data_IF_351134657681
#
_entry.id   IF_351134657681
#
_cell.length_a   1.000
_cell.length_b   1.000
_cell.length_c   1.000
_cell.angle_alpha   90.00
_cell.angle_beta   90.00
_cell.angle_gamma   90.00
#
_symmetry.space_group_name_H-M   'P 1'
#
loop_
_entity.id
_entity.type
_entity.pdbx_description
1 polymer ?
#
# COMPACT_ATOMS: atom_id res chain seq x y z
N UNK A 1 0.23 36.05 13.46
CA UNK A 1 -0.24 36.03 14.54
C UNK A 1 0.66 36.66 15.62
N UNK A 2 -0.28 38.01 16.07
CA UNK A 2 0.14 38.17 17.64
C UNK A 2 0.52 36.67 18.33
N UNK A 3 1.87 36.68 19.14
CA UNK A 3 2.06 35.63 20.06
C UNK A 3 1.11 34.89 21.20
N UNK A 4 -0.06 36.20 21.98
CA UNK A 4 -0.77 35.89 22.62
C UNK A 4 -2.23 35.40 21.70
N UNK A 5 -1.80 35.27 20.75
CA UNK A 5 -3.33 34.80 19.84
C UNK A 5 -2.87 33.29 18.97
N UNK A 6 -1.79 32.91 19.30
CA UNK A 6 -1.43 31.49 19.16
C UNK A 6 -1.92 30.21 19.58
N UNK A 7 -2.55 29.36 18.64
CA UNK A 7 -3.12 27.72 18.72
C UNK A 7 -2.34 27.44 20.04
N UNK A 8 -2.97 26.63 21.34
CA UNK A 8 -2.01 25.70 22.27
C UNK A 8 -2.43 24.37 21.44
N UNK A 9 -1.42 23.63 21.13
CA UNK A 9 -1.28 22.39 20.32
C UNK A 9 -1.20 21.41 21.10
N UNK A 10 -1.97 20.20 21.66
CA UNK A 10 -1.57 19.37 22.18
C UNK A 10 -1.69 18.05 21.30
N UNK A 11 -0.36 17.24 20.86
CA UNK A 11 -0.60 15.47 20.48
C UNK A 11 -1.47 14.94 21.18
N UNK A 12 -2.15 14.22 21.00
CA UNK A 12 -2.72 13.42 22.05
C UNK A 12 -2.26 11.71 21.65
N UNK A 13 -1.65 11.64 20.46
CA UNK A 13 -0.98 10.31 19.98
C UNK A 13 -1.21 9.98 18.30
N UNK A 14 -0.85 8.93 17.90
CA UNK A 14 -0.38 9.35 16.07
C UNK A 14 0.17 7.48 15.89
N UNK A 15 -0.05 7.38 14.91
CA UNK A 15 1.14 6.37 14.29
C UNK A 15 2.57 6.55 13.70
N UNK A 16 3.75 5.41 13.97
CA UNK A 16 4.38 5.67 13.43
C UNK A 16 4.90 4.88 12.30
N UNK A 17 6.00 5.44 11.41
CA UNK A 17 5.82 5.24 9.87
C UNK A 17 5.86 3.64 10.09
N UNK A 18 4.90 3.30 8.76
CA UNK A 18 4.79 1.93 8.32
C UNK A 18 5.84 1.54 7.65
N UNK A 19 6.82 0.44 7.91
CA UNK A 19 7.07 0.48 7.23
C UNK A 19 7.79 -1.96 6.85
N UNK A 20 7.48 -1.57 5.23
CA UNK A 20 7.54 -3.18 5.24
C UNK A 20 9.06 -3.76 5.50
N UNK A 21 8.63 -4.84 5.83
CA UNK A 21 9.44 -6.02 6.10
C UNK A 21 10.51 -6.39 4.85
N UNK A 22 11.72 -6.08 4.72
CA UNK A 22 12.03 -6.36 3.00
C UNK A 22 12.34 -7.26 2.53
N UNK A 23 12.15 -8.77 3.57
CA UNK A 23 12.12 -9.89 2.86
C UNK A 23 10.65 -10.59 3.07
N UNK A 24 10.20 -10.15 3.78
CA UNK A 24 8.45 -10.37 3.26
C UNK A 24 7.86 -10.11 1.99
N UNK A 25 7.75 -8.57 2.09
CA UNK A 25 7.84 -7.99 0.77
C UNK A 25 8.24 -8.80 -0.58
N UNK A 26 9.84 -9.21 -0.53
CA UNK A 26 10.19 -9.75 -1.88
C UNK A 26 9.74 -11.46 -1.94
N UNK A 27 9.21 -11.60 -0.57
CA UNK A 27 8.88 -13.18 -1.16
C UNK A 27 7.42 -13.22 -1.54
N UNK A 28 6.49 -12.42 -1.23
CA UNK A 28 5.36 -12.36 -1.45
C UNK A 28 5.19 -11.59 -3.09
N UNK A 29 6.42 -10.78 -3.77
CA UNK A 29 6.64 -9.89 -5.03
C UNK A 29 6.68 -11.18 -5.58
N UNK A 30 6.85 -12.72 -5.54
CA UNK A 30 7.08 -13.63 -6.27
C UNK A 30 5.84 -13.99 -7.09
N UNK A 31 4.85 -14.61 -6.42
CA UNK A 31 3.96 -14.98 -6.42
C UNK A 31 2.86 -14.29 -7.32
N UNK A 32 3.54 -12.99 -7.03
CA UNK A 32 2.15 -12.06 -7.48
C UNK A 32 2.64 -11.29 -8.65
N UNK A 33 4.02 -11.46 -8.97
CA UNK A 33 4.42 -11.23 -10.50
C UNK A 33 4.00 -12.43 -11.43
N UNK A 34 4.04 -13.61 -10.80
CA UNK A 34 3.34 -14.80 -11.66
C UNK A 34 1.66 -14.68 -11.77
N UNK A 35 1.26 -14.10 -11.20
CA UNK A 35 -0.26 -13.82 -11.60
C UNK A 35 -1.02 -12.09 -11.78
N UNK A 36 -0.01 -11.12 -11.81
CA UNK A 36 -0.36 -10.33 -12.33
C UNK A 36 0.73 -9.60 -13.74
N UNK A 37 1.79 -10.72 -13.49
CA UNK A 37 2.50 -10.03 -14.76
C UNK A 37 4.08 -9.59 -14.43
N UNK A 38 4.93 -9.82 -14.30
CA UNK A 38 6.43 -9.10 -14.09
C UNK A 38 6.18 -7.52 -13.78
N UNK A 39 6.08 -6.81 -15.22
CA UNK A 39 5.72 -5.16 -15.23
C UNK A 39 4.78 -4.73 -13.93
N UNK A 40 3.85 -5.30 -13.50
CA UNK A 40 2.87 -5.01 -12.91
C UNK A 40 2.35 -4.80 -11.32
N UNK A 41 4.05 -5.51 -10.80
CA UNK A 41 4.17 -5.63 -9.52
C UNK A 41 5.29 -4.80 -9.11
N UNK A 42 4.90 -3.43 -8.73
CA UNK A 42 5.99 -2.31 -8.24
C UNK A 42 6.83 -2.53 -7.56
N UNK A 43 7.90 -2.94 -6.79
CA UNK A 43 8.51 -3.45 -5.70
C UNK A 43 9.58 -2.04 -5.32
N UNK A 44 9.52 -1.01 -5.76
CA UNK A 44 10.43 0.31 -6.27
C UNK A 44 9.75 1.35 -6.19
N UNK A 45 8.67 1.97 -4.87
CA UNK A 45 7.83 2.97 -4.95
C UNK A 45 7.96 3.59 -3.86
N UNK A 46 7.78 5.25 -4.33
CA UNK A 46 8.50 6.39 -3.30
C UNK A 46 7.83 6.12 -2.05
N UNK A 47 8.66 6.67 -0.66
CA UNK A 47 7.79 6.85 0.38
C UNK A 47 6.65 7.65 0.02
N UNK A 48 5.53 7.54 0.97
CA UNK A 48 3.98 8.33 0.92
C UNK A 48 4.26 9.27 2.20
N UNK A 49 3.65 10.38 2.39
CA UNK A 49 3.65 11.17 3.55
C UNK A 49 2.20 11.18 3.81
N UNK A 50 1.39 9.89 3.43
CA UNK A 50 0.30 9.40 3.78
C UNK A 50 0.16 9.03 5.21
N UNK A 51 -0.69 8.74 6.26
CA UNK A 51 -0.38 8.19 7.00
C UNK A 51 -1.33 6.56 7.13
N UNK A 52 -1.00 5.56 8.11
CA UNK A 52 -1.60 4.58 7.83
C UNK A 52 -1.41 4.02 9.48
N UNK A 53 -2.54 3.07 10.39
CA UNK A 53 -1.95 2.43 11.52
C UNK A 53 -2.44 1.26 11.75
N UNK A 54 -2.65 0.63 10.57
CA UNK A 54 -2.36 -0.65 10.61
C UNK A 54 -1.78 -1.94 10.93
N UNK A 55 -0.29 -1.37 11.46
CA UNK A 55 0.55 -1.87 11.18
C UNK A 55 0.83 -2.24 13.21
N UNK A 56 0.23 -0.99 13.65
CA UNK A 56 0.41 -1.28 14.98
C UNK A 56 -0.95 -2.48 15.46
N UNK A 57 -1.69 -2.88 14.65
CA UNK A 57 -2.74 -4.55 14.74
C UNK A 57 -1.54 -5.31 15.65
N UNK A 58 -0.21 -5.61 15.61
CA UNK A 58 0.65 -6.03 15.75
C UNK A 58 0.62 -6.11 17.58
N UNK A 59 0.60 -4.95 17.89
CA UNK A 59 0.61 -4.93 19.26
C UNK A 59 1.67 -5.07 20.17
N UNK A 60 2.06 -5.90 20.78
CA UNK A 60 3.88 -6.59 21.72
C UNK A 60 4.27 -7.40 21.15
N UNK A 61 3.82 -7.71 19.47
CA UNK A 61 4.00 -8.77 18.52
C UNK A 61 5.19 -8.22 17.51
N UNK A 62 6.28 -7.77 18.32
CA UNK A 62 7.44 -6.81 17.02
C UNK A 62 7.77 -7.33 16.30
N UNK A 63 8.05 -8.70 16.63
CA UNK A 63 9.16 -10.11 16.14
C UNK A 63 8.03 -10.30 14.85
N UNK A 64 6.93 -10.16 14.15
CA UNK A 64 6.21 -10.52 13.31
C UNK A 64 6.56 -9.51 12.43
N UNK A 65 7.03 -10.24 11.33
CA UNK A 65 7.05 -9.37 9.78
C UNK A 65 5.82 -8.66 9.64
N UNK A 66 5.35 -7.64 8.95
CA UNK A 66 4.91 -6.51 8.44
C UNK A 66 5.20 -6.53 6.86
N UNK A 67 4.38 -6.26 6.04
CA UNK A 67 4.12 -6.02 4.94
C UNK A 67 2.99 -5.15 4.23
N UNK A 68 2.39 -4.12 4.12
CA UNK A 68 1.36 -3.37 3.67
C UNK A 68 1.50 -3.38 2.05
N UNK A 69 0.32 -3.89 1.30
CA UNK A 69 0.55 -3.75 -0.13
C UNK A 69 -0.58 -2.81 -0.87
N UNK A 70 0.17 -2.25 -1.64
CA UNK A 70 -1.19 -0.99 -2.49
C UNK A 70 -1.76 -1.66 -3.92
N UNK A 71 -2.92 -1.53 -3.40
CA UNK A 71 -3.47 -2.19 -5.15
C UNK A 71 -3.73 -1.00 -5.89
N UNK A 72 -3.62 -0.96 -6.97
CA UNK A 72 -3.56 -0.14 -8.30
C UNK A 72 -5.19 -0.27 -8.60
N UNK A 73 -5.81 1.27 -8.22
CA UNK A 73 -7.20 0.94 -7.98
C UNK A 73 -8.07 2.02 -9.73
N UNK A 74 -7.15 2.67 -10.17
CA UNK A 74 -7.60 3.69 -11.26
C UNK A 74 -7.49 3.07 -12.68
N UNK A 75 -8.37 3.35 -13.27
CA UNK A 75 -9.13 2.74 -15.10
C UNK A 75 -7.42 2.82 -15.71
N UNK A 76 -6.76 1.87 -16.14
CA UNK A 76 -5.24 2.20 -16.99
C UNK A 76 -5.57 2.87 -18.03
N UNK A 77 -6.43 3.24 -18.82
CA UNK A 77 -6.23 4.59 -19.56
C UNK A 77 -6.43 5.97 -18.95
N UNK A 78 -7.20 6.11 -17.73
CA UNK A 78 -6.94 7.13 -17.34
C UNK A 78 -5.68 7.71 -16.72
N UNK A 79 -5.07 6.55 -16.34
CA UNK A 79 -3.64 6.56 -15.20
C UNK A 79 -2.89 7.10 -16.21
N UNK A 80 -2.76 6.35 -17.79
CA UNK A 80 -1.88 6.54 -18.67
C UNK A 80 -2.26 8.10 -19.02
N UNK A 81 -3.67 8.49 -19.51
CA UNK A 81 -3.15 9.74 -19.82
C UNK A 81 -3.08 10.86 -18.51
N UNK A 82 -2.96 10.23 -17.28
CA UNK A 82 -2.70 11.38 -15.95
C UNK A 82 -1.09 11.49 -16.32
N UNK A 83 0.02 10.17 -16.65
CA UNK A 83 1.40 10.37 -16.74
C UNK A 83 1.46 11.28 -17.61
N UNK A 84 0.93 10.91 -19.28
CA UNK A 84 1.00 11.74 -20.69
C UNK A 84 1.08 13.29 -20.00
N UNK A 85 0.11 13.86 -19.30
CA UNK A 85 -0.18 15.02 -18.72
C UNK A 85 1.11 15.56 -17.76
N UNK A 86 1.84 15.02 -17.16
CA UNK A 86 3.02 14.77 -16.34
C UNK A 86 2.60 14.71 -14.90
N UNK A 87 1.58 13.94 -14.85
CA UNK A 87 1.28 13.66 -13.25
C UNK A 87 1.32 12.59 -13.21
N UNK A 88 1.81 12.18 -11.62
CA UNK A 88 1.92 11.28 -11.12
C UNK A 88 1.06 10.51 -10.49
N UNK A 89 -0.37 10.36 -10.54
CA UNK A 89 -1.20 9.54 -10.61
C UNK A 89 -2.46 10.53 -10.85
N UNK A 90 -3.63 9.77 -11.75
CA UNK A 90 -4.75 10.74 -11.99
C UNK A 90 -5.73 11.26 -10.74
N UNK A 91 -5.80 10.52 -9.81
CA UNK A 91 -6.66 11.46 -8.30
C UNK A 91 -5.77 10.89 -7.06
N UNK A 92 -6.09 11.05 -5.72
CA UNK A 92 -5.21 10.38 -4.47
C UNK A 92 -6.58 10.12 -3.71
N UNK A 93 -6.20 9.01 -2.43
CA UNK A 93 -7.46 9.19 -1.71
C UNK A 93 -7.74 10.51 -0.99
N UNK A 94 -8.80 10.57 -0.37
CA UNK A 94 -9.43 11.90 0.27
C UNK A 94 -9.52 13.10 -0.92
N UNK A 95 -9.17 13.02 -2.14
CA UNK A 95 -10.05 13.56 -3.49
C UNK A 95 -11.33 13.60 -3.67
N UNK A 96 -12.46 14.70 -3.97
CA UNK A 96 -13.96 14.60 -4.29
C UNK A 96 -14.14 13.73 -5.56
N UNK A 97 -13.28 13.88 -6.21
CA UNK A 97 -13.13 13.13 -7.80
C UNK A 97 -12.35 11.47 -7.61
N UNK A 98 -12.29 11.12 -6.32
CA UNK A 98 -11.87 9.93 -6.27
C UNK A 98 -13.34 8.89 -6.47
N UNK A 99 -12.14 7.34 -7.72
CA UNK A 99 -13.01 6.84 -7.95
C UNK A 99 -12.62 5.51 -7.97
N UNK A 100 -12.90 4.32 -7.86
CA UNK A 100 -12.16 3.13 -8.12
C UNK A 100 -12.85 2.22 -9.59
N UNK A 101 -12.30 1.76 -10.12
CA UNK A 101 -12.31 0.81 -11.31
C UNK A 101 -13.24 -0.75 -10.91
N UNK A 102 -13.76 -0.48 -11.25
CA UNK A 102 -14.42 -2.22 -10.20
C UNK A 102 -14.25 -3.29 -10.78
N UNK A 103 -13.23 -3.46 -11.82
CA UNK A 103 -12.20 -4.17 -12.29
C UNK A 103 -10.99 -4.19 -11.19
N UNK A 104 -10.63 -3.61 -10.40
CA UNK A 104 -9.55 -3.72 -9.47
C UNK A 104 -10.28 -4.15 -8.59
N UNK A 105 -11.58 -4.69 -8.26
CA UNK A 105 -12.17 -5.14 -7.22
C UNK A 105 -11.51 -6.73 -7.02
N UNK A 106 -11.78 -7.19 -8.05
CA UNK A 106 -11.68 -8.84 -7.97
C UNK A 106 -9.56 -9.12 -7.48
N UNK A 107 -9.05 -8.34 -8.85
CA UNK A 107 -7.65 -8.19 -8.73
C UNK A 107 -7.64 -7.93 -7.02
N UNK A 108 -7.86 -7.24 -6.55
CA UNK A 108 -7.19 -7.02 -4.98
C UNK A 108 -7.63 -8.34 -4.39
N UNK A 109 -8.91 -8.96 -4.62
CA UNK A 109 -9.18 -10.63 -3.66
C UNK A 109 -7.81 -11.30 -4.19
N UNK A 110 -7.40 -11.63 -5.06
CA UNK A 110 -6.47 -12.10 -6.16
C UNK A 110 -5.74 -11.95 -5.44
N UNK A 111 -4.73 -10.95 -5.37
CA UNK A 111 -3.79 -10.35 -4.53
C UNK A 111 -3.71 -10.49 -3.04
N UNK A 112 -5.01 -10.77 -2.32
CA UNK A 112 -5.05 -11.21 -1.01
C UNK A 112 -4.76 -12.82 -1.10
N UNK A 113 -5.72 -13.14 -2.13
CA UNK A 113 -5.75 -14.65 -2.22
C UNK A 113 -4.38 -15.68 -2.29
N UNK A 114 -3.46 -14.78 -3.51
CA UNK A 114 -2.29 -15.51 -3.34
C UNK A 114 -1.62 -14.91 -2.53
N UNK A 115 -1.90 -13.88 -1.56
CA UNK A 115 -0.30 -14.01 -0.94
C UNK A 115 -0.54 -14.72 0.33
N UNK A 116 -1.85 -14.73 1.00
CA UNK A 116 -1.94 -15.62 1.60
C UNK A 116 -2.27 -17.24 1.52
N UNK A 117 -1.94 -17.80 0.45
CA UNK A 117 -1.81 -19.23 0.17
C UNK A 117 -0.47 -19.30 -0.40
N UNK A 118 0.50 -18.11 -0.39
CA UNK A 118 2.09 -18.57 -0.46
C UNK A 118 2.44 -18.27 1.09
N UNK A 119 1.60 -17.63 2.31
CA UNK A 119 2.35 -17.37 3.21
C UNK A 119 1.89 -19.02 4.15
N UNK A 120 0.47 -19.39 3.68
CA UNK A 120 -0.01 -20.76 4.70
C UNK A 120 0.35 -21.82 3.70
N UNK A 121 1.01 -21.59 2.51
CA UNK A 121 1.51 -23.16 1.70
C UNK A 121 2.68 -23.88 2.30
N UNK A 122 2.77 -24.78 2.43
CA UNK A 122 3.86 -25.51 2.92
C UNK A 122 4.95 -25.28 2.60
N UNK A 123 6.09 -24.44 3.21
CA UNK A 123 7.14 -24.52 2.57
C UNK A 123 7.79 -25.58 2.20
N UNK A 124 8.04 -26.15 1.66
CA UNK A 124 8.75 -27.57 0.73
C UNK A 124 9.65 -27.55 1.82
N UNK A 125 9.88 -28.68 2.47
CA UNK A 125 10.89 -28.73 3.82
C UNK A 125 11.85 -29.42 2.81
N UNK A 126 12.95 -28.15 2.93
CA UNK A 126 14.31 -28.69 2.52
C UNK A 126 15.25 -29.65 3.43
#
# INVERSE_FOLDING_TARGET
MPEDKMPEITMKGGSTPLVNDTALANRLSVPLKDLLGQDNVVTEFPPSTGSEDVHLLKGPHDDVPFTFLVVGVADPEVFARAIEEGKALPYSAHNPNFVVDLKAIPVGTEVATVSMLELLGQTAAN
#
